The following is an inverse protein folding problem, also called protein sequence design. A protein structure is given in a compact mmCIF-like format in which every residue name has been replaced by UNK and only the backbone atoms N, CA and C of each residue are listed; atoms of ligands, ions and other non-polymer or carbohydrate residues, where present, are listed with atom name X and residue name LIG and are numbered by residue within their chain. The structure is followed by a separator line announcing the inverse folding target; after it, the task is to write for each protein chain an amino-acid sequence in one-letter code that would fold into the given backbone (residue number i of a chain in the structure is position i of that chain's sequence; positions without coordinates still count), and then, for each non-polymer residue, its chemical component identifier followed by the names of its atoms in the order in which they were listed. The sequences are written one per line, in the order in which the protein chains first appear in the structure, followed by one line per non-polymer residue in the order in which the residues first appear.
data_IF_070249790067
#
_entry.id   IF_070249790067
#
_cell.length_a   1.000
_cell.length_b   1.000
_cell.length_c   1.000
_cell.angle_alpha   90.00
_cell.angle_beta   90.00
_cell.angle_gamma   90.00
#
_symmetry.space_group_name_H-M   'P 1'
#
loop_
_entity.id
_entity.type
_entity.pdbx_description
1 polymer ?
#
# COMPACT_ATOMS: atom_id res chain seq x y z
N UNK A 1 -13.39 -17.28 19.81
CA UNK A 1 -14.04 -16.62 19.77
C UNK A 1 -14.44 -16.11 18.50
N UNK A 2 -13.90 -15.48 17.52
CA UNK A 2 -14.55 -14.92 16.19
C UNK A 2 -14.92 -15.98 15.44
N UNK A 3 -14.00 -18.04 15.35
CA UNK A 3 -14.75 -19.18 14.76
C UNK A 3 -16.18 -19.05 15.14
N UNK A 4 -16.08 -18.89 16.34
CA UNK A 4 -17.70 -19.07 17.00
C UNK A 4 -18.57 -18.01 16.77
N UNK A 5 -18.68 -16.74 16.51
CA UNK A 5 -19.24 -15.87 15.94
C UNK A 5 -19.58 -16.01 14.32
N UNK A 6 -18.44 -16.35 13.54
CA UNK A 6 -18.77 -16.90 11.83
C UNK A 6 -19.97 -18.22 12.03
N UNK A 7 -19.83 -18.86 13.18
CA UNK A 7 -20.58 -20.61 13.82
C UNK A 7 -21.60 -20.46 13.89
N UNK A 8 -22.14 -19.41 14.44
CA UNK A 8 -23.43 -19.08 14.80
C UNK A 8 -24.82 -18.67 13.57
N UNK A 9 -26.07 -19.11 14.15
CA UNK A 9 -26.86 -18.98 12.87
C UNK A 9 -26.95 -17.48 11.86
N UNK A 10 -26.56 -16.00 13.13
CA UNK A 10 -26.83 -14.86 12.22
C UNK A 10 -25.31 -14.17 13.17
N UNK A 11 -24.42 -13.92 12.22
CA UNK A 11 -23.13 -12.68 12.59
C UNK A 11 -23.47 -11.62 11.85
N UNK A 12 -23.26 -10.13 13.19
CA UNK A 12 -23.39 -8.92 12.96
C UNK A 12 -21.90 -8.46 13.41
N UNK A 13 -21.39 -7.32 12.08
CA UNK A 13 -20.42 -7.17 12.36
C UNK A 13 -19.81 -5.36 11.17
N UNK A 14 -18.84 -5.32 11.45
CA UNK A 14 -18.92 -3.84 10.43
C UNK A 14 -17.86 -4.94 8.93
N UNK A 15 -17.99 -3.89 7.72
CA UNK A 15 -18.01 -4.34 6.51
C UNK A 15 -16.46 -4.37 6.18
N UNK A 16 -15.69 -3.32 7.50
CA UNK A 16 -14.02 -3.10 7.29
C UNK A 16 -14.02 -4.42 8.27
N UNK A 17 -14.68 -5.02 9.14
CA UNK A 17 -14.00 -6.69 9.89
C UNK A 17 -14.18 -7.83 9.28
N UNK A 18 -15.55 -7.79 8.62
CA UNK A 18 -15.44 -8.91 7.34
C UNK A 18 -14.52 -9.15 6.28
N UNK A 19 -14.09 -8.17 5.68
CA UNK A 19 -13.54 -8.29 4.92
C UNK A 19 -12.02 -8.54 5.14
N UNK A 20 -11.17 -8.26 6.40
CA UNK A 20 -9.94 -8.07 7.20
C UNK A 20 -10.20 -9.76 7.41
N UNK A 21 -11.58 -9.86 7.82
CA UNK A 21 -11.34 -11.48 8.50
C UNK A 21 -11.14 -12.14 7.21
N UNK A 22 -11.65 -11.83 5.95
CA UNK A 22 -11.38 -13.11 4.83
C UNK A 22 -10.12 -12.42 4.52
N UNK A 23 -9.32 -11.31 4.27
CA UNK A 23 -8.25 -11.27 3.80
C UNK A 23 -7.34 -12.09 4.94
N UNK A 24 -7.16 -12.40 6.37
CA UNK A 24 -6.91 -12.78 7.18
C UNK A 24 -6.70 -14.53 6.91
N UNK A 25 -7.92 -14.98 6.67
CA UNK A 25 -7.89 -15.79 6.35
C UNK A 25 -7.21 -16.92 5.32
N UNK A 26 -7.13 -15.91 4.19
CA UNK A 26 -6.64 -16.26 2.84
C UNK A 26 -5.19 -15.98 3.15
N UNK A 27 -4.37 -15.44 3.99
CA UNK A 27 -2.94 -15.53 4.65
C UNK A 27 -3.34 -16.76 6.15
N UNK A 28 -3.75 -17.72 6.07
CA UNK A 28 -3.01 -18.64 6.96
C UNK A 28 -2.94 -19.73 6.32
N UNK A 29 -1.94 -20.52 6.87
CA UNK A 29 -1.43 -22.18 6.29
C UNK A 29 -2.21 -23.07 6.41
N UNK A 30 -2.89 -23.04 7.01
CA UNK A 30 -3.67 -24.25 6.90
C UNK A 30 -5.54 -23.85 7.43
N UNK A 31 -6.43 -24.64 6.84
CA UNK A 31 -7.82 -24.02 6.35
C UNK A 31 -8.21 -24.39 7.94
N UNK A 32 -7.98 -25.49 9.18
CA UNK A 32 -8.19 -25.17 10.34
C UNK A 32 -7.76 -24.18 11.04
N UNK A 33 -6.75 -23.19 10.53
CA UNK A 33 -7.04 -21.77 11.58
C UNK A 33 -7.85 -20.85 10.64
N UNK A 34 -8.65 -21.09 9.88
CA UNK A 34 -9.77 -19.98 9.43
C UNK A 34 -11.02 -19.88 10.42
N UNK A 35 -11.11 -18.42 10.16
CA UNK A 35 -12.67 -17.75 11.19
C UNK A 35 -13.62 -17.82 10.31
N UNK A 36 -13.89 -17.67 9.09
CA UNK A 36 -15.10 -17.46 8.54
C UNK A 36 -15.34 -18.88 7.96
N UNK A 37 -16.51 -18.80 7.67
CA UNK A 37 -17.34 -20.34 6.84
C UNK A 37 -17.70 -20.02 5.53
N UNK A 38 -17.87 -20.76 4.92
CA UNK A 38 -17.84 -20.29 3.10
C UNK A 38 -19.63 -19.66 3.38
N UNK A 39 -19.55 -18.51 2.40
CA UNK A 39 -20.15 -17.79 2.44
C UNK A 39 -22.19 -18.06 1.78
N UNK A 40 -22.77 -17.23 2.33
CA UNK A 40 -24.16 -17.60 2.32
C UNK A 40 -24.92 -16.64 1.77
N UNK A 41 -25.63 -15.73 2.38
CA UNK A 41 -26.18 -14.61 2.66
C UNK A 41 -25.68 -13.15 3.36
N UNK A 42 -25.39 -12.15 2.63
CA UNK A 42 -25.05 -11.13 3.10
C UNK A 42 -26.46 -10.09 3.25
N UNK A 43 -26.90 -9.02 4.09
CA UNK A 43 -27.22 -8.11 4.31
C UNK A 43 -26.69 -6.93 4.77
N UNK A 44 -26.51 -5.87 3.61
CA UNK A 44 -26.08 -4.50 3.87
C UNK A 44 -26.55 -3.98 4.33
N UNK A 45 -26.38 -2.92 5.52
CA UNK A 45 -26.96 -1.76 6.05
C UNK A 45 -26.51 -0.40 5.31
N UNK A 46 -27.18 0.61 4.94
CA UNK A 46 -26.59 1.78 4.37
C UNK A 46 -26.09 1.43 3.45
N UNK A 47 -26.50 0.31 1.93
CA UNK A 47 -25.65 -0.20 1.23
C UNK A 47 -24.97 1.06 0.17
N UNK A 48 -25.95 2.00 0.03
CA UNK A 48 -25.13 2.78 -0.94
C UNK A 48 -23.84 3.36 -0.36
N UNK A 49 -23.77 3.80 1.15
CA UNK A 49 -22.47 4.11 2.08
C UNK A 49 -21.43 3.33 1.34
N UNK A 50 -21.79 1.42 1.64
CA UNK A 50 -20.31 1.10 1.94
C UNK A 50 -20.42 0.27 0.13
N UNK A 51 -21.65 0.38 -0.85
CA UNK A 51 -21.20 -0.26 -2.17
C UNK A 51 -21.11 0.63 -3.29
N UNK A 52 -21.09 1.51 -2.87
CA UNK A 52 -20.60 2.97 -3.87
C UNK A 52 -19.89 3.71 -3.29
N UNK A 53 -19.89 4.56 -2.19
CA UNK A 53 -18.95 5.29 -1.84
C UNK A 53 -17.56 4.80 -1.22
N UNK A 54 -17.97 3.29 -0.23
CA UNK A 54 -16.58 3.18 0.07
C UNK A 54 -15.61 2.43 -0.45
N UNK A 55 -16.16 1.66 -1.43
CA UNK A 55 -16.14 0.87 -2.51
C UNK A 55 -14.92 1.30 -3.67
N UNK A 56 -14.73 2.57 -3.50
CA UNK A 56 -13.79 3.30 -4.34
C UNK A 56 -12.18 2.76 -3.65
N UNK A 57 -12.51 2.34 -2.24
CA UNK A 57 -10.60 2.29 -2.16
C UNK A 57 -10.49 0.99 -1.53
N UNK A 58 -9.88 -0.29 -1.74
CA UNK A 58 -9.39 -1.39 -1.73
C UNK A 58 -9.10 -1.51 -0.33
N UNK A 59 -9.41 -2.67 0.31
CA UNK A 59 -9.37 -2.99 1.72
C UNK A 59 -7.79 -3.42 1.69
N UNK A 60 -7.22 -2.91 2.53
CA UNK A 60 -5.68 -3.54 2.36
C UNK A 60 -4.95 -3.84 4.00
N UNK A 61 -4.60 -5.26 3.90
CA UNK A 61 -3.48 -5.75 4.98
C UNK A 61 -2.43 -4.99 4.10
N UNK A 62 -1.64 -4.59 5.51
CA UNK A 62 -0.39 -3.84 5.23
C UNK A 62 0.75 -4.71 6.28
N UNK A 63 1.43 -5.23 6.17
CA UNK A 63 3.07 -5.66 7.37
C UNK A 63 4.07 -4.88 7.72
N UNK A 64 4.51 -4.93 8.33
CA UNK A 64 5.97 -4.73 8.21
C UNK A 64 7.06 -5.30 7.13
N UNK A 65 7.81 -5.32 6.36
CA UNK A 65 8.66 -6.21 5.74
C UNK A 65 9.98 -5.98 7.30
N UNK A 66 10.53 -7.59 6.65
CA UNK A 66 11.98 -7.69 7.61
C UNK A 66 12.66 -5.93 7.74
N UNK A 67 13.29 -6.00 8.70
CA UNK A 67 14.09 -4.72 9.07
C UNK A 67 15.01 -4.67 8.07
N UNK A 68 15.71 -3.69 7.07
CA UNK A 68 16.57 -3.73 6.16
C UNK A 68 16.92 -2.42 6.89
N UNK A 69 16.73 -1.69 7.97
CA UNK A 69 17.92 -0.85 7.64
C UNK A 69 19.37 -0.33 8.19
N UNK A 70 19.95 -1.59 8.57
CA UNK A 70 21.15 -2.14 8.43
C UNK A 70 21.71 -1.77 7.14
N UNK A 71 20.41 -2.61 6.03
CA UNK A 71 21.42 -2.44 4.60
C UNK A 71 21.28 -1.29 4.06
N UNK A 72 20.27 -0.81 4.48
CA UNK A 72 20.21 0.93 3.59
C UNK A 72 21.42 2.02 4.17
N UNK A 73 21.67 1.41 5.87
CA UNK A 73 22.97 2.35 5.72
C UNK A 73 24.35 1.62 5.41
N UNK A 74 24.21 0.74 5.94
CA UNK A 74 25.54 0.14 5.16
C UNK A 74 25.79 0.57 3.29
N UNK A 75 24.65 0.22 2.26
CA UNK A 75 24.22 0.64 0.93
C UNK A 75 24.62 2.04 0.51
N UNK A 76 24.16 3.53 2.12
CA UNK A 76 24.71 4.78 1.55
C UNK A 76 25.66 4.81 2.06
N UNK A 77 26.30 4.00 2.72
CA UNK A 77 28.03 4.58 2.83
C UNK A 77 29.13 4.16 1.53
N UNK A 78 28.29 2.98 0.99
CA UNK A 78 29.28 2.26 -0.40
C UNK A 78 29.02 3.81 -0.87
N UNK A 79 27.46 3.98 -1.43
CA UNK A 79 26.85 5.06 -2.28
C UNK A 79 27.87 6.48 -1.99
N UNK A 80 28.12 7.05 -1.25
CA UNK A 80 28.65 7.97 -1.03
C UNK A 80 30.10 8.36 -1.50
N UNK A 81 30.72 7.06 -2.02
CA UNK A 81 32.29 6.60 -2.57
C UNK A 81 31.92 6.92 -4.39
N UNK A 82 30.64 7.19 -4.74
CA UNK A 82 30.84 6.78 -5.97
C UNK A 82 30.70 7.81 -6.70
N UNK A 83 31.45 8.52 -8.03
CA UNK A 83 31.44 9.89 -8.31
C UNK A 83 30.94 10.00 -9.37
N UNK A 84 30.58 11.31 -9.93
CA UNK A 84 29.84 11.82 -10.85
C UNK A 84 30.00 10.52 -12.62
N UNK A 85 31.43 10.37 -12.49
CA UNK A 85 31.53 9.26 -13.63
C UNK A 85 31.38 8.44 -13.94
N UNK A 86 31.24 7.75 -12.54
CA UNK A 86 30.62 6.08 -12.32
C UNK A 86 29.09 6.02 -12.34
N UNK A 87 28.43 7.32 -13.02
CA UNK A 87 26.56 6.95 -13.43
C UNK A 87 26.61 7.90 -14.34
N UNK A 88 24.96 7.50 -15.06
CA UNK A 88 24.77 8.51 -16.37
C UNK A 88 23.26 8.85 -15.51
N UNK A 89 22.76 9.90 -15.40
CA UNK A 89 21.47 10.67 -14.87
C UNK A 89 21.02 10.89 -15.99
N UNK A 90 20.01 11.04 -15.99
CA UNK A 90 18.61 11.62 -16.64
C UNK A 90 17.60 12.48 -15.93
N UNK A 91 17.84 13.86 -15.28
CA UNK A 91 17.35 14.87 -14.45
C UNK A 91 15.36 14.61 -14.90
N UNK A 92 15.63 15.07 -16.49
CA UNK A 92 13.91 14.87 -16.49
C UNK A 92 13.53 13.08 -16.40
N UNK A 93 13.63 12.45 -16.08
CA UNK A 93 13.62 10.95 -16.59
C UNK A 93 13.19 10.58 -14.79
N UNK A 94 14.31 11.80 -13.82
CA UNK A 94 14.39 10.90 -12.30
C UNK A 94 15.27 9.69 -12.42
N UNK A 95 15.72 9.36 -13.55
CA UNK A 95 16.39 7.46 -13.69
C UNK A 95 18.31 8.05 -13.58
N UNK A 96 18.75 6.91 -13.04
CA UNK A 96 19.88 6.66 -12.75
C UNK A 96 20.72 5.38 -12.93
N UNK A 97 21.85 5.22 -14.24
CA UNK A 97 22.16 3.99 -14.27
C UNK A 97 23.76 4.17 -14.15
N UNK A 98 24.16 2.87 -13.65
CA UNK A 98 25.99 2.87 -13.42
C UNK A 98 26.62 2.56 -14.87
N UNK A 99 27.60 3.47 -14.80
CA UNK A 99 28.03 2.92 -16.46
C UNK A 99 29.18 2.01 -15.81
N UNK A 100 29.63 0.81 -16.98
CA UNK A 100 30.72 0.07 -16.74
C UNK A 100 31.62 0.02 -15.47
N UNK A 101 32.59 0.99 -15.79
CA UNK A 101 33.24 1.52 -14.63
C UNK A 101 32.89 1.39 -13.30
N UNK A 102 31.63 2.31 -13.17
CA UNK A 102 30.91 2.71 -12.05
C UNK A 102 30.80 1.55 -11.39
N UNK A 103 30.44 0.24 -12.35
CA UNK A 103 29.32 -0.97 -12.24
C UNK A 103 30.79 -1.93 -10.97
N UNK A 104 31.54 -2.27 -11.71
CA UNK A 104 32.93 -2.18 -11.20
C UNK A 104 33.64 -2.52 -9.87
N UNK A 105 33.14 -0.48 -9.73
CA UNK A 105 33.47 -0.26 -8.44
C UNK A 105 32.93 -0.71 -7.14
N UNK A 106 31.76 -0.52 -7.60
CA UNK A 106 30.46 -0.72 -6.88
C UNK A 106 30.29 -1.93 -6.34
N UNK A 107 30.72 -3.05 -7.57
CA UNK A 107 31.05 -4.66 -7.04
C UNK A 107 31.94 -4.81 -6.31
N UNK A 108 33.37 -3.97 -6.27
CA UNK A 108 34.45 -4.02 -5.54
C UNK A 108 33.67 -3.71 -4.35
N UNK A 109 33.48 -2.71 -3.90
CA UNK A 109 33.13 -1.87 -2.60
C UNK A 109 31.38 -2.55 -1.86
N UNK A 110 30.87 -3.60 -2.67
CA UNK A 110 29.89 -4.42 -1.90
C UNK A 110 30.28 -5.68 -1.62
N UNK A 111 31.59 -6.31 -2.64
CA UNK A 111 32.20 -7.54 -2.04
C UNK A 111 33.17 -7.10 -0.84
N UNK A 112 33.87 -6.06 -0.92
CA UNK A 112 34.56 -5.57 0.52
C UNK A 112 33.46 -5.77 1.80
N UNK A 113 32.48 -4.90 1.76
CA UNK A 113 31.90 -5.33 2.77
C UNK A 113 30.72 -5.99 2.91
N UNK A 114 30.98 -7.02 2.35
CA UNK A 114 30.68 -8.51 2.68
C UNK A 114 28.72 -8.71 2.18
N UNK A 115 28.46 -7.59 1.43
CA UNK A 115 27.16 -7.80 0.78
C UNK A 115 26.84 -8.38 -0.24
N UNK A 116 28.04 -8.73 -1.10
CA UNK A 116 27.86 -9.00 -2.68
C UNK A 116 28.32 -10.84 -2.60
N UNK A 117 27.07 -11.24 -2.79
CA UNK A 117 27.06 -12.93 -2.83
C UNK A 117 27.64 -13.15 -4.52
N UNK A 118 28.93 -13.90 -4.61
CA UNK A 118 28.96 -14.39 -5.81
C UNK A 118 30.51 -13.30 -6.20
N UNK A 119 30.21 -13.39 -7.70
CA UNK A 119 30.95 -12.26 -8.22
C UNK A 119 30.49 -10.98 -9.34
N UNK A 120 29.44 -10.92 -9.26
CA UNK A 120 28.54 -10.68 -10.54
C UNK A 120 27.38 -9.60 -9.61
N UNK A 121 27.42 -8.43 -9.45
CA UNK A 121 26.35 -7.64 -9.37
C UNK A 121 24.80 -7.92 -9.68
N UNK A 122 25.09 -8.34 -10.59
CA UNK A 122 23.51 -8.77 -11.25
C UNK A 122 23.14 -10.51 -11.40
N UNK A 123 23.49 -11.66 -10.40
CA UNK A 123 23.06 -12.64 -10.33
C UNK A 123 22.10 -12.71 -9.47
N UNK A 124 21.30 -13.70 -9.36
CA UNK A 124 19.81 -13.53 -8.67
C UNK A 124 19.89 -13.86 -7.12
N UNK A 125 20.97 -13.78 -6.92
CA UNK A 125 21.17 -13.72 -5.36
C UNK A 125 21.53 -12.62 -4.81
N UNK A 126 21.84 -11.28 -5.33
CA UNK A 126 21.80 -9.75 -5.12
C UNK A 126 20.70 -9.29 -5.48
N UNK A 127 19.73 -10.00 -6.01
CA UNK A 127 18.27 -8.96 -6.05
C UNK A 127 18.37 -7.91 -5.40
N UNK A 128 17.97 -7.98 -4.09
CA UNK A 128 17.54 -7.43 -3.00
C UNK A 128 18.59 -6.10 -3.01
N UNK A 129 19.76 -7.11 -3.12
CA UNK A 129 21.20 -5.63 -2.54
C UNK A 129 21.58 -4.56 -4.09
N UNK A 130 20.94 -4.81 -5.41
CA UNK A 130 20.69 -4.35 -6.74
C UNK A 130 19.70 -2.99 -6.30
N UNK A 131 18.80 -3.66 -5.91
CA UNK A 131 17.25 -2.67 -5.87
C UNK A 131 17.41 -1.56 -4.90
N UNK A 132 18.57 -2.09 -3.79
CA UNK A 132 18.97 -1.33 -2.59
C UNK A 132 19.84 -0.09 -3.08
N UNK A 133 20.70 -0.69 -3.90
CA UNK A 133 22.03 0.55 -4.66
C UNK A 133 21.23 1.32 -5.13
N UNK A 134 20.38 1.03 -5.96
CA UNK A 134 19.88 1.42 -6.99
C UNK A 134 18.58 2.34 -6.87
N UNK A 135 18.16 2.75 -5.30
CA UNK A 135 17.51 3.96 -4.38
C UNK A 135 18.14 4.67 -3.66
N UNK A 136 19.10 3.87 -3.13
CA UNK A 136 20.70 4.60 -2.15
C UNK A 136 21.51 5.76 -3.55
N UNK A 137 21.54 5.07 -4.77
CA UNK A 137 22.32 6.11 -5.71
C UNK A 137 20.83 7.35 -6.10
N UNK A 138 19.99 6.99 -6.69
CA UNK A 138 18.76 7.90 -6.63
C UNK A 138 18.83 8.87 -5.46
N UNK A 139 18.93 8.42 -3.80
CA UNK A 139 18.34 9.36 -2.57
C UNK A 139 19.50 10.64 -2.96
N UNK A 140 21.20 9.70 -3.14
CA UNK A 140 22.05 10.86 -2.98
C UNK A 140 22.16 11.42 -4.03
N UNK A 141 22.18 11.07 -5.61
CA UNK A 141 22.03 12.04 -6.82
C UNK A 141 20.76 12.94 -6.63
N UNK A 142 19.88 12.24 -7.05
CA UNK A 142 18.69 12.94 -7.33
C UNK A 142 17.63 13.37 -6.37
N UNK A 143 17.75 13.30 -5.23
CA UNK A 143 17.11 14.15 -4.43
C UNK A 143 18.04 15.00 -3.54
N UNK A 144 17.24 16.34 -3.16
CA UNK A 144 17.84 17.15 -2.84
C UNK A 144 17.54 17.59 -1.53
N UNK A 145 18.60 17.73 -0.28
CA UNK A 145 17.57 18.92 0.92
C UNK A 145 17.58 20.00 0.38
N UNK A 146 16.52 21.02 1.30
CA UNK A 146 15.47 22.05 1.07
C UNK A 146 15.07 22.38 -0.73
N UNK A 147 14.80 21.16 -1.05
CA UNK A 147 14.50 20.63 -2.78
C UNK A 147 13.47 20.14 -2.64
N UNK A 148 13.51 18.77 -2.15
CA UNK A 148 12.89 17.33 -3.04
C UNK A 148 12.32 17.48 -1.32
N UNK A 149 13.44 17.72 -0.65
CA UNK A 149 12.59 17.33 1.34
C UNK A 149 13.36 18.20 1.85
N UNK A 150 12.79 18.08 3.20
CA UNK A 150 13.68 18.65 4.49
C UNK A 150 13.62 17.53 5.71
N UNK A 151 14.47 17.56 6.56
CA UNK A 151 14.76 16.98 8.01
C UNK A 151 14.38 17.54 8.74
N UNK A 152 12.78 17.88 9.59
CA UNK A 152 12.38 18.13 10.62
C UNK A 152 11.70 16.86 11.82
N UNK A 153 12.31 17.49 12.99
CA UNK A 153 12.45 16.58 14.05
C UNK A 153 13.12 15.24 13.90
N UNK A 154 13.83 14.64 13.27
CA UNK A 154 14.43 13.68 12.50
C UNK A 154 13.41 13.07 11.52
N UNK A 155 12.68 13.50 11.35
CA UNK A 155 12.03 12.97 10.39
C UNK A 155 12.28 13.27 8.86
N UNK A 156 12.14 12.66 7.52
CA UNK A 156 12.13 13.48 6.28
C UNK A 156 10.57 13.79 6.02
N UNK A 157 10.59 15.14 5.21
CA UNK A 157 9.10 15.81 5.04
C UNK A 157 9.28 15.88 3.36
N UNK A 158 8.34 15.39 2.70
CA UNK A 158 8.26 15.73 1.08
C UNK A 158 8.22 16.81 1.11
N UNK A 159 8.70 17.63 0.27
CA UNK A 159 8.67 18.89 -0.60
C UNK A 159 7.25 18.87 -1.79
N UNK A 160 6.40 19.29 -2.09
CA UNK A 160 5.60 19.04 -2.98
C UNK A 160 6.35 20.36 -4.41
N UNK A 161 6.84 19.81 -5.31
CA UNK A 161 7.38 20.67 -6.30
C UNK A 161 6.79 21.49 -7.01
N UNK A 162 5.07 21.40 -7.13
CA UNK A 162 4.18 22.63 -7.98
C UNK A 162 3.84 23.40 -6.85
N UNK A 163 3.80 23.49 -5.30
CA UNK A 163 3.25 24.19 -4.45
C UNK A 163 4.12 24.67 -3.58
N UNK A 164 5.63 23.88 -3.31
CA UNK A 164 6.50 24.34 -2.15
C UNK A 164 5.67 23.65 -1.09
N UNK A 165 4.56 23.27 -0.61
CA UNK A 165 4.24 22.97 0.43
C UNK A 165 4.39 21.55 1.11
N UNK A 166 4.60 21.28 2.31
CA UNK A 166 4.95 20.12 3.42
C UNK A 166 4.31 19.24 3.38
N UNK A 167 4.46 17.89 2.88
CA UNK A 167 3.98 16.85 2.89
C UNK A 167 3.43 15.73 3.68
N UNK A 168 3.09 16.27 5.25
CA UNK A 168 3.22 15.54 6.37
C UNK A 168 2.36 14.15 6.49
N UNK A 169 2.72 12.82 6.47
CA UNK A 169 2.88 11.60 6.49
C UNK A 169 3.07 10.89 5.19
N UNK A 170 3.13 11.84 3.90
CA UNK A 170 3.54 10.96 2.93
C UNK A 170 5.07 10.58 2.73
N UNK A 171 5.40 9.43 2.23
CA UNK A 171 6.20 8.68 2.12
C UNK A 171 6.89 8.25 0.59
N UNK A 172 7.90 8.09 0.44
CA UNK A 172 7.78 7.65 -1.43
C UNK A 172 7.81 6.51 -1.52
N UNK A 173 7.29 5.80 -2.61
CA UNK A 173 7.47 4.03 -2.60
C UNK A 173 8.55 3.34 -2.84
N UNK A 174 8.49 2.07 -2.70
CA UNK A 174 9.91 1.34 -3.43
C UNK A 174 10.65 1.61 -2.59
N UNK A 175 11.42 1.35 -1.44
CA UNK A 175 12.51 1.88 -0.45
C UNK A 175 13.02 3.18 -0.88
N UNK A 176 12.74 4.46 -1.59
CA UNK A 176 13.21 5.37 -1.76
C UNK A 176 12.93 6.17 -0.66
N UNK A 177 12.23 6.35 0.15
CA UNK A 177 11.96 6.68 1.37
C UNK A 177 13.04 6.88 2.43
N UNK A 178 13.45 5.26 2.58
CA UNK A 178 14.53 4.78 3.69
C UNK A 178 16.04 4.91 3.43
N UNK A 179 15.58 5.27 1.75
CA UNK A 179 16.91 5.66 1.04
C UNK A 179 17.23 7.01 1.92
N UNK A 180 16.53 7.64 1.30
CA UNK A 180 16.71 8.93 2.04
C UNK A 180 16.67 9.00 3.22
N UNK A 181 16.14 8.28 4.09
CA UNK A 181 16.30 8.13 5.64
C UNK A 181 17.79 8.07 5.89
N UNK A 182 18.16 7.36 5.31
CA UNK A 182 19.46 6.50 5.84
C UNK A 182 20.88 7.54 5.28
N UNK A 183 20.41 8.20 4.31
CA UNK A 183 21.40 9.05 3.68
C UNK A 183 21.23 10.70 4.87
N UNK A 184 20.68 10.80 5.30
CA UNK A 184 20.48 11.71 6.40
C UNK A 184 20.82 11.56 7.68
N UNK A 185 20.88 10.37 7.93
CA UNK A 185 21.15 9.67 8.81
C UNK A 185 20.22 9.55 10.00
N UNK A 186 18.74 9.71 10.04
CA UNK A 186 17.88 9.57 10.50
C UNK A 186 17.15 8.78 10.86
N UNK A 187 16.36 8.52 11.71
CA UNK A 187 15.75 6.88 12.20
C UNK A 187 14.78 6.41 10.93
N UNK A 188 15.46 4.80 10.05
CA UNK A 188 14.78 4.65 9.21
C UNK A 188 13.38 3.93 9.82
N UNK A 189 12.09 4.14 9.29
CA UNK A 189 11.04 3.42 9.27
C UNK A 189 10.74 2.35 8.15
N UNK A 190 10.40 1.15 8.69
CA UNK A 190 10.29 -0.05 8.04
C UNK A 190 9.14 0.60 6.98
N UNK A 191 9.26 -0.52 5.62
CA UNK A 191 8.24 -0.52 5.20
C UNK A 191 7.68 -1.10 5.18
N UNK A 192 6.07 -0.55 5.12
CA UNK A 192 4.90 -1.28 4.76
C UNK A 192 4.98 -2.06 3.42
N UNK A 193 4.54 -3.32 3.43
CA UNK A 193 3.96 -4.29 2.29
C UNK A 193 2.86 -4.51 2.31
N UNK A 194 2.12 -4.43 1.43
CA UNK A 194 0.62 -5.02 0.83
C UNK A 194 0.98 -6.10 0.88
N UNK A 195 0.32 -6.92 1.69
CA UNK A 195 0.34 -8.48 2.23
C UNK A 195 -0.57 -9.04 1.72
N UNK A 196 -2.12 -8.30 1.55
CA UNK A 196 -3.44 -8.75 0.65
C UNK A 196 -4.45 -7.52 0.85
N UNK A 197 -5.00 -7.28 -0.66
CA UNK A 197 -6.08 -6.57 -0.88
C UNK A 197 -7.51 -7.01 -1.59
N UNK A 198 -8.61 -6.65 -1.75
CA UNK A 198 -9.54 -6.97 -1.93
C UNK A 198 -10.70 -5.82 -1.94
N UNK A 199 -11.36 -5.66 -3.22
CA UNK A 199 -12.21 -4.28 -3.01
C UNK A 199 -13.69 -4.73 -2.16
N UNK A 200 -14.36 -3.82 -2.15
CA UNK A 200 -15.72 -4.41 -1.41
C UNK A 200 -16.53 -4.71 -2.50
N UNK A 201 -16.46 -4.63 -3.90
CA UNK A 201 -17.30 -5.06 -4.95
C UNK A 201 -16.98 -6.27 -5.09
N UNK A 202 -15.58 -6.46 -4.96
CA UNK A 202 -15.75 -7.96 -5.16
C UNK A 202 -15.94 -8.96 -4.01
N UNK A 203 -15.49 -8.58 -2.91
CA UNK A 203 -15.80 -9.27 -1.85
C UNK A 203 -17.56 -9.19 -1.75
N UNK A 204 -18.07 -8.78 -1.96
CA UNK A 204 -19.73 -8.43 -1.19
C UNK A 204 -20.21 -9.83 -2.47
N UNK A 205 -19.50 -9.80 -4.00
CA UNK A 205 -20.07 -10.68 -5.01
C UNK A 205 -19.63 -11.79 -4.97
N UNK A 206 -19.09 -12.38 -3.63
CA UNK A 206 -18.69 -13.81 -3.51
C UNK A 206 -19.74 -14.11 -2.25
N UNK A 207 -20.73 -13.20 -2.13
CA UNK A 207 -21.80 -13.77 -1.37
C UNK A 207 -23.02 -14.65 -2.69
N UNK A 208 -23.39 -15.72 -2.71
CA UNK A 208 -24.40 -16.33 -3.52
C UNK A 208 -25.87 -15.31 -3.44
N UNK A 209 -26.34 -14.65 -2.37
CA UNK A 209 -27.28 -14.04 -1.99
C UNK A 209 -26.80 -12.64 -1.20
N UNK A 210 -26.68 -11.64 -2.22
CA UNK A 210 -26.57 -10.40 -1.74
C UNK A 210 -28.01 -9.74 -1.34
N UNK A 211 -28.23 -8.71 -0.62
CA UNK A 211 -29.84 -7.92 0.02
C UNK A 211 -29.25 -6.44 0.49
N UNK A 212 -29.63 -5.68 0.86
CA UNK A 212 -29.11 -4.38 1.06
C UNK A 212 -30.50 -3.07 1.60
N UNK A 213 -30.24 -2.65 2.17
CA UNK A 213 -31.12 -1.21 2.71
C UNK A 213 -29.98 -0.03 2.90
N UNK A 214 -31.25 1.22 2.14
CA UNK A 214 -30.84 2.46 2.46
C UNK A 214 -32.04 3.60 2.05
N UNK A 215 -31.95 4.37 2.65
CA UNK A 215 -33.04 5.66 2.30
C UNK A 215 -32.65 6.15 0.63
N UNK A 216 -31.81 5.86 -0.27
CA UNK A 216 -31.19 6.69 -1.09
C UNK A 216 -30.69 5.72 -2.20
N UNK A 217 -31.03 4.58 -2.57
CA UNK A 217 -30.71 4.05 -3.51
C UNK A 217 -31.34 4.58 -4.81
N UNK A 218 -32.45 4.79 -4.76
CA UNK A 218 -33.28 4.91 -5.88
C UNK A 218 -32.24 5.54 -7.41
N UNK A 219 -31.77 6.43 -6.94
CA UNK A 219 -31.09 7.09 -8.02
C UNK A 219 -29.93 6.50 -8.70
N UNK A 220 -29.14 5.73 -7.75
CA UNK A 220 -27.80 4.81 -8.08
C UNK A 220 -28.61 3.15 -8.89
N UNK A 221 -29.82 3.56 -8.69
CA UNK A 221 -30.58 1.78 -8.78
C UNK A 221 -29.48 0.93 -10.39
N UNK A 222 -29.31 1.59 -11.12
CA UNK A 222 -28.83 1.37 -12.46
C UNK A 222 -27.06 0.69 -12.07
N UNK A 223 -26.63 1.11 -11.13
CA UNK A 223 -24.48 1.15 -10.53
C UNK A 223 -25.17 -0.30 -9.60
N UNK A 224 -25.99 -0.40 -8.79
CA UNK A 224 -26.42 -1.41 -8.13
C UNK A 224 -26.57 -2.96 -8.74
N UNK A 225 -27.48 -2.89 -10.00
CA UNK A 225 -27.71 -3.85 -11.18
C UNK A 225 -26.58 -4.18 -11.88
N UNK A 226 -25.45 -3.61 -12.65
CA UNK A 226 -24.81 -3.67 -13.21
C UNK A 226 -23.49 -4.15 -12.11
N UNK A 227 -23.05 -3.68 -11.36
CA UNK A 227 -22.09 -4.10 -10.49
C UNK A 227 -22.07 -5.27 -9.05
N UNK A 228 -23.33 -5.39 -9.27
CA UNK A 228 -24.35 -6.59 -7.58
C UNK A 228 -25.23 -7.39 -8.15
N UNK A 229 -25.57 -7.19 -9.40
CA UNK A 229 -27.08 -7.67 -9.90
C UNK A 229 -28.16 -7.39 -8.61
N UNK A 230 -28.23 -6.26 -7.98
CA UNK A 230 -29.28 -6.20 -7.29
C UNK A 230 -30.60 -5.09 -7.69
N UNK A 231 -31.58 -5.54 -7.36
CA UNK A 231 -32.75 -4.34 -8.02
C UNK A 231 -33.02 -3.75 -6.83
N UNK A 232 -33.35 -2.44 -6.94
CA UNK A 232 -33.30 -1.41 -6.19
C UNK A 232 -35.11 -1.14 -5.89
N UNK A 233 -35.33 -1.34 -4.93
CA UNK A 233 -37.05 -1.35 -5.00
C UNK A 233 -37.59 -0.29 -3.37
N UNK A 234 -38.51 0.74 -4.17
CA UNK A 234 -38.31 1.78 -3.30
C UNK A 234 -39.88 1.46 -2.42
N UNK A 235 -39.59 1.32 -1.19
CA UNK A 235 -40.70 0.76 -0.12
C UNK A 235 -41.40 2.16 0.49
N UNK A 236 -42.82 2.17 0.15
CA UNK A 236 -43.53 3.25 0.96
C UNK A 236 -43.43 3.88 2.63
N UNK A 237 -42.87 4.61 2.71
CA UNK A 237 -42.84 5.30 4.26
C UNK A 237 -43.98 4.95 5.23
N UNK A 238 -43.75 4.51 6.29
CA UNK A 238 -44.89 3.92 7.17
C UNK A 238 -46.33 5.32 7.48
N UNK A 239 -45.32 6.76 7.42
CA UNK A 239 -46.77 7.83 7.12
C UNK A 239 -46.33 8.67 5.79
N UNK A 240 -47.15 10.06 5.49
CA UNK A 240 -46.61 10.93 5.06
C UNK A 240 -45.90 11.59 5.03
N UNK A 241 -44.56 11.76 4.31
CA UNK A 241 -43.70 12.50 4.28
C UNK A 241 -44.25 14.30 4.44
N UNK A 242 -43.87 14.66 5.51
CA UNK A 242 -44.25 16.25 5.87
C UNK A 242 -43.41 17.45 5.61
N UNK A 243 -42.48 16.43 5.44
CA UNK A 243 -41.10 17.15 4.95
C UNK A 243 -40.98 18.56 3.80
N UNK A 244 -41.04 19.62 4.29
CA UNK A 244 -40.73 20.41 2.85
C UNK A 244 -39.48 20.89 2.56
N UNK A 245 -38.84 20.70 1.29
CA UNK A 245 -37.77 20.84 0.92
C UNK A 245 -37.91 21.92 -0.18
N UNK A 246 -37.03 23.02 0.82
CA UNK A 246 -36.52 24.67 -0.09
C UNK A 246 -36.00 24.31 -1.74
N UNK A 247 -36.34 24.59 -2.47
CA UNK A 247 -35.72 24.81 -3.85
C UNK A 247 -33.85 25.00 -3.53
#
# INVERSE_FOLDING_TARGET
ERRDAYAADITYGTNNEFGFDYLRDNMKYEREQMVQRPFNYAIVDEVDSILIDEARTPLIISGPTDDKSELYMQVDKIVKQVEEGDYEKDEKQRSIVLTEDGTEKVERLLENAGLLEGANLYDYENTQVVHHLNQALRANVMFKRDTDYIVKDGKVVIIDEFTGRMMDGRRWSDGLHQAVEAKEGVNIEPENQTLASITFQNYFRMYPKLGGMTGTAATEAQEFFDIYKMNVVTIPTHVPVQRIEDE
#
